data_IF_438886327692
#
_entry.id   IF_438886327692
#
_cell.length_a   1.000
_cell.length_b   1.000
_cell.length_c   1.000
_cell.angle_alpha   90.00
_cell.angle_beta   90.00
_cell.angle_gamma   90.00
#
_symmetry.space_group_name_H-M   'P 1'
#
loop_
_entity.id
_entity.type
_entity.pdbx_description
1 polymer ?
#
# COMPACT_ATOMS: atom_id res chain seq x y z
N UNK A 1 -22.04 -2.71 -3.54
CA UNK A 1 -21.74 -2.75 -4.55
C UNK A 1 -20.33 -2.74 -4.62
N UNK A 2 -19.76 -3.09 -4.83
CA UNK A 2 -18.80 -3.94 -5.46
C UNK A 2 -17.44 -3.50 -5.42
N UNK A 3 -16.93 -4.48 -6.14
CA UNK A 3 -15.32 -4.46 -6.93
C UNK A 3 -14.89 -3.28 -7.44
N UNK A 4 -15.69 -3.01 -8.47
CA UNK A 4 -15.35 -1.98 -9.03
C UNK A 4 -14.40 -0.26 -8.70
N UNK A 5 -14.15 0.29 -7.62
CA UNK A 5 -13.09 0.97 -7.49
C UNK A 5 -11.55 0.32 -7.17
N UNK A 6 -11.67 -0.66 -7.05
CA UNK A 6 -10.25 -1.81 -7.19
C UNK A 6 -9.16 -1.08 -7.81
N UNK A 7 -9.21 -1.52 -9.09
CA UNK A 7 -8.26 -0.77 -10.24
C UNK A 7 -7.65 0.51 -9.60
N UNK A 8 -8.72 1.37 -9.89
CA UNK A 8 -8.74 2.88 -9.60
C UNK A 8 -8.28 3.68 -8.35
N UNK A 9 -8.54 2.68 -7.26
CA UNK A 9 -7.99 2.94 -6.15
C UNK A 9 -6.47 2.18 -5.96
N UNK A 10 -6.03 1.08 -6.41
CA UNK A 10 -4.59 0.47 -6.22
C UNK A 10 -4.13 1.78 -7.41
N UNK A 11 -4.17 2.68 -8.62
CA UNK A 11 -4.04 3.18 -9.54
C UNK A 11 -3.22 4.02 -9.12
N UNK A 12 -4.44 4.95 -7.78
CA UNK A 12 -4.01 6.11 -7.00
C UNK A 12 -3.30 5.78 -6.01
N UNK A 13 -3.00 4.87 -5.21
CA UNK A 13 -1.87 4.26 -4.48
C UNK A 13 -0.51 4.42 -4.94
N UNK A 14 -0.41 3.30 -6.45
CA UNK A 14 0.64 3.76 -7.08
C UNK A 14 1.02 4.48 -7.33
N UNK A 15 0.84 5.72 -8.24
CA UNK A 15 0.96 7.37 -8.61
C UNK A 15 1.33 8.10 -7.09
N UNK A 16 0.59 7.96 -6.51
CA UNK A 16 1.07 8.47 -5.05
C UNK A 16 2.25 8.39 -4.50
N UNK A 17 2.56 6.99 -4.27
CA UNK A 17 3.87 6.42 -3.82
C UNK A 17 5.23 6.34 -5.02
N UNK A 18 4.68 6.35 -5.98
CA UNK A 18 5.69 6.48 -7.19
C UNK A 18 6.40 7.93 -7.43
N UNK A 19 5.43 8.89 -6.88
CA UNK A 19 5.95 10.20 -7.15
C UNK A 19 6.01 11.01 -5.87
N UNK A 20 6.42 10.27 -4.88
CA UNK A 20 6.55 10.66 -3.51
C UNK A 20 7.84 11.33 -2.81
N UNK A 21 8.15 12.37 -2.60
CA UNK A 21 9.71 12.51 -2.31
C UNK A 21 10.46 11.59 -1.46
N UNK A 22 10.09 11.40 -0.69
CA UNK A 22 10.52 10.38 0.34
C UNK A 22 10.96 9.09 -0.40
N UNK A 23 10.25 8.80 -1.50
CA UNK A 23 10.59 7.58 -2.04
C UNK A 23 10.93 7.69 -2.35
N UNK A 24 11.86 8.52 -3.20
CA UNK A 24 12.95 8.87 -4.49
C UNK A 24 14.05 7.66 -4.49
N UNK A 25 14.34 6.71 -5.76
CA UNK A 25 15.24 5.22 -5.74
C UNK A 25 14.42 4.28 -4.73
N UNK A 26 13.40 4.16 -4.61
CA UNK A 26 12.42 3.40 -4.39
C UNK A 26 11.77 3.12 -5.22
N UNK A 27 12.07 2.16 -5.81
CA UNK A 27 10.35 1.66 -6.88
C UNK A 27 9.15 0.41 -6.75
N UNK A 28 8.34 1.17 -6.95
CA UNK A 28 7.11 0.90 -6.51
C UNK A 28 6.39 -0.52 -7.25
N UNK A 29 6.29 -1.38 -7.02
CA UNK A 29 5.50 -2.50 -7.77
C UNK A 29 4.52 -3.22 -7.72
N UNK A 30 4.11 -3.93 -8.15
CA UNK A 30 2.47 -4.88 -8.30
C UNK A 30 3.47 -6.07 -8.15
N UNK A 31 4.22 -6.78 -8.44
CA UNK A 31 4.42 -7.91 -8.86
C UNK A 31 6.35 -8.23 -7.95
N UNK A 32 6.75 -9.11 -7.34
CA UNK A 32 8.01 -9.25 -7.04
C UNK A 32 8.85 -9.12 -8.37
N UNK A 33 9.84 -8.63 -8.45
CA UNK A 33 10.51 -8.78 -9.56
C UNK A 33 11.67 -10.29 -9.59
N UNK A 34 11.87 -10.74 -10.79
CA UNK A 34 12.56 -12.15 -11.20
C UNK A 34 13.86 -11.79 -10.37
N UNK A 35 13.96 -13.08 -9.54
CA UNK A 35 15.34 -12.81 -8.56
C UNK A 35 14.92 -12.85 -7.48
N UNK A 36 13.72 -12.20 -6.81
CA UNK A 36 13.48 -11.65 -5.30
C UNK A 36 13.77 -10.37 -5.77
N UNK A 37 13.81 -9.19 -6.69
CA UNK A 37 14.58 -8.45 -6.71
C UNK A 37 15.59 -7.74 -5.66
N UNK A 38 16.61 -6.86 -5.73
CA UNK A 38 17.46 -6.29 -5.09
C UNK A 38 17.10 -4.76 -4.65
N UNK A 39 17.96 -4.30 -3.33
CA UNK A 39 17.70 -3.18 -2.90
C UNK A 39 16.16 -3.02 -1.52
N UNK A 40 16.20 -2.11 -1.95
CA UNK A 40 14.49 -1.77 -1.11
C UNK A 40 13.72 -1.33 -2.27
N UNK A 41 12.35 -1.90 -2.24
CA UNK A 41 11.40 -1.62 -2.92
C UNK A 41 10.21 -2.19 -2.57
N UNK A 42 9.05 -1.01 -2.72
CA UNK A 42 7.89 -1.36 -2.38
C UNK A 42 6.88 -2.12 -3.00
N UNK A 43 6.14 -2.84 -2.51
CA UNK A 43 5.35 -3.95 -3.46
C UNK A 43 3.95 -3.58 -2.71
N UNK A 44 3.16 -3.13 -3.91
CA UNK A 44 1.50 -3.33 -3.53
C UNK A 44 1.33 -5.03 -3.85
N UNK A 45 0.28 -5.43 -2.29
CA UNK A 45 -0.04 -6.99 -2.48
C UNK A 45 -1.32 -6.66 -2.39
N UNK A 46 -1.50 -7.88 -1.66
CA UNK A 46 -3.21 -8.37 -1.60
C UNK A 46 -4.21 -7.60 -1.11
N UNK A 47 -5.50 -7.57 -1.27
CA UNK A 47 -6.46 -6.61 -0.81
C UNK A 47 -7.48 -7.48 -0.36
N UNK A 48 -8.55 -6.60 0.51
CA UNK A 48 -10.20 -7.31 0.84
C UNK A 48 -11.14 -6.31 0.65
N UNK A 49 -12.12 -6.47 0.23
CA UNK A 49 -12.89 -5.71 0.07
C UNK A 49 -14.16 -6.19 0.47
N UNK A 50 -14.83 -5.57 1.78
CA UNK A 50 -15.61 -5.48 2.09
C UNK A 50 -17.18 -4.44 2.04
N UNK A 51 -18.26 -4.93 1.78
CA UNK A 51 -19.09 -4.31 1.59
C UNK A 51 -19.45 -3.62 2.93
N UNK A 52 -19.84 -1.88 2.95
CA UNK A 52 -20.26 -1.34 4.33
C UNK A 52 -21.19 -0.38 3.60
N UNK A 53 -22.11 -0.39 2.04
CA UNK A 53 -23.13 0.58 2.48
C UNK A 53 -24.29 0.14 2.83
N UNK A 54 -25.18 0.96 2.90
CA UNK A 54 -26.11 0.95 3.66
C UNK A 54 -27.22 1.62 3.15
N UNK A 55 -28.56 1.92 3.69
CA UNK A 55 -29.84 2.31 3.64
C UNK A 55 -29.35 3.78 2.77
N UNK A 56 -28.45 4.90 3.42
CA UNK A 56 -28.14 5.63 2.59
C UNK A 56 -27.48 6.04 1.41
N UNK A 57 -26.87 4.96 1.37
CA UNK A 57 -25.83 4.97 0.28
C UNK A 57 -25.00 3.88 0.06
N UNK A 58 -24.15 3.15 -0.90
CA UNK A 58 -23.06 2.43 -1.12
C UNK A 58 -21.77 2.63 -1.08
N UNK A 59 -21.05 1.64 -0.08
CA UNK A 59 -19.75 2.03 0.42
C UNK A 59 -19.28 0.60 0.48
N UNK A 60 -17.85 0.73 0.22
CA UNK A 60 -16.62 -0.34 -0.15
C UNK A 60 -15.71 -0.21 0.81
N UNK A 61 -15.26 -1.16 2.12
CA UNK A 61 -13.85 -1.19 2.65
C UNK A 61 -13.03 -1.79 1.93
N UNK A 62 -11.82 -1.11 1.70
CA UNK A 62 -10.81 -1.87 1.16
C UNK A 62 -9.99 -2.13 2.26
N UNK A 63 -9.16 -3.54 2.42
CA UNK A 63 -7.92 -3.22 3.20
C UNK A 63 -6.72 -3.94 2.30
N UNK A 64 -5.94 -2.93 2.15
CA UNK A 64 -5.01 -3.19 1.60
C UNK A 64 -3.17 -3.64 2.05
N UNK A 65 -2.65 -4.21 1.41
CA UNK A 65 -1.28 -4.37 2.20
C UNK A 65 -0.10 -3.86 1.14
N UNK A 66 0.38 -2.77 1.68
CA UNK A 66 1.91 -2.74 1.02
C UNK A 66 2.94 -2.70 1.54
N UNK A 67 3.93 -3.51 1.22
CA UNK A 67 5.03 -3.78 1.73
C UNK A 67 6.37 -3.64 1.17
N UNK A 68 7.23 -3.19 2.24
CA UNK A 68 8.66 -2.98 1.93
C UNK A 68 9.68 -3.85 1.96
N UNK A 69 10.43 -4.69 1.08
CA UNK A 69 11.21 -5.63 1.20
C UNK A 69 12.42 -5.30 0.73
N UNK A 70 13.42 -5.18 1.74
CA UNK A 70 14.85 -4.51 1.72
C UNK A 70 15.86 -5.85 1.80
N UNK A 71 17.05 -5.79 1.18
CA UNK A 71 18.02 -6.67 1.20
C UNK A 71 19.01 -6.63 1.96
N UNK A 72 18.86 -5.19 2.31
CA UNK A 72 19.87 -4.37 3.29
C UNK A 72 20.11 -4.68 4.59
N UNK A 73 21.51 -4.46 5.53
CA UNK A 73 21.74 -5.46 6.88
C UNK A 73 20.96 -4.26 7.70
N UNK A 74 20.25 -4.82 8.90
CA UNK A 74 19.31 -4.15 9.48
C UNK A 74 18.26 -3.51 9.06
N UNK A 75 17.33 -3.33 9.88
CA UNK A 75 16.09 -2.95 9.17
C UNK A 75 15.88 -0.87 9.14
N UNK A 76 16.73 -0.36 9.52
CA UNK A 76 16.45 1.24 8.99
C UNK A 76 16.66 1.36 7.78
N UNK A 77 16.71 0.67 6.49
CA UNK A 77 16.21 1.38 5.39
C UNK A 77 14.63 1.15 5.14
N UNK A 78 14.37 -0.11 5.64
CA UNK A 78 12.96 -0.63 5.14
C UNK A 78 12.35 0.11 5.92
N UNK A 79 12.74 0.53 7.10
CA UNK A 79 11.52 1.15 8.06
C UNK A 79 11.68 2.85 7.66
N UNK A 80 12.61 3.46 6.75
CA UNK A 80 12.62 4.51 7.02
C UNK A 80 11.81 4.59 5.76
N UNK A 81 12.08 3.80 4.89
CA UNK A 81 10.91 3.81 3.39
C UNK A 81 9.34 3.04 3.80
N UNK A 82 9.30 2.31 5.09
CA UNK A 82 7.68 2.31 5.42
C UNK A 82 7.19 3.60 5.78
N UNK A 83 8.23 4.32 7.06
CA UNK A 83 7.89 5.67 7.63
C UNK A 83 7.10 6.47 5.80
N UNK A 84 8.41 6.62 4.88
CA UNK A 84 7.42 6.72 3.87
C UNK A 84 6.25 6.74 3.46
N UNK A 85 6.03 5.45 3.22
CA UNK A 85 4.51 4.95 2.44
C UNK A 85 3.71 5.47 3.68
N UNK A 86 3.48 5.53 4.57
CA UNK A 86 2.80 6.03 6.01
C UNK A 86 2.44 7.53 5.47
N UNK A 87 3.26 8.24 5.33
CA UNK A 87 3.59 9.82 5.33
C UNK A 87 2.55 9.99 4.15
N UNK A 88 2.80 9.10 3.26
CA UNK A 88 2.02 9.21 1.59
C UNK A 88 0.98 9.26 1.74
N UNK A 89 0.38 8.09 2.30
CA UNK A 89 -0.82 7.37 2.12
C UNK A 89 -1.84 8.04 3.39
N UNK A 90 -1.54 8.23 4.72
CA UNK A 90 -2.07 8.46 6.00
C UNK A 90 -3.17 9.66 5.16
N UNK A 91 -4.24 9.90 5.12
CA UNK A 91 -5.36 10.69 5.07
C UNK A 91 -4.80 11.60 3.80
N UNK A 92 -4.45 10.67 2.54
CA UNK A 92 -3.85 11.15 1.26
C UNK A 92 -5.01 11.62 0.25
N UNK A 93 -5.28 12.46 0.00
CA UNK A 93 -6.52 13.32 -1.12
C UNK A 93 -6.50 12.92 -2.49
N UNK A 94 -6.56 11.23 -3.06
CA UNK A 94 -6.95 10.85 -4.03
C UNK A 94 -7.78 11.47 -5.02
N UNK A 95 -7.54 10.96 -6.15
CA UNK A 95 -8.78 11.42 -6.73
C UNK A 95 -9.44 9.98 -7.43
N UNK A 96 -9.88 9.13 -7.36
CA UNK A 96 -10.36 7.89 -8.11
C UNK A 96 -10.90 8.16 -9.32
N UNK A 97 -10.46 7.58 -10.50
CA UNK A 97 -11.72 7.56 -11.65
C UNK A 97 -13.05 6.56 -11.40
N UNK A 98 -13.03 6.05 -10.30
CA UNK A 98 -14.88 5.26 -9.93
C UNK A 98 -14.61 5.42 -8.55
N UNK A 99 -15.81 5.88 -7.71
CA UNK A 99 -15.91 6.06 -6.92
C UNK A 99 -15.04 7.24 -5.79
N UNK A 100 -15.41 7.59 -4.95
CA UNK A 100 -14.64 8.66 -4.25
C UNK A 100 -14.52 8.12 -2.39
N UNK A 101 -12.82 8.17 -2.73
CA UNK A 101 -12.20 7.70 -1.51
C UNK A 101 -12.68 8.58 -0.06
N UNK A 102 -13.00 8.73 0.72
CA UNK A 102 -13.55 8.97 2.18
C UNK A 102 -12.72 8.89 2.82
N UNK A 103 -11.40 8.41 2.98
CA UNK A 103 -11.00 7.94 4.06
C UNK A 103 -9.46 7.06 3.85
N UNK A 104 -8.46 7.37 4.00
CA UNK A 104 -7.47 6.23 3.82
C UNK A 104 -6.56 6.22 5.17
N UNK A 105 -6.59 5.50 5.75
CA UNK A 105 -5.77 5.21 7.25
C UNK A 105 -5.05 3.93 7.25
N UNK A 106 -3.48 4.26 7.98
CA UNK A 106 -3.14 3.10 8.39
C UNK A 106 -3.67 1.81 9.62
N UNK A 107 -3.49 1.05 9.49
CA UNK A 107 -4.15 0.23 10.22
C UNK A 107 -3.11 -0.73 11.35
N UNK A 108 -1.98 -1.44 10.11
CA UNK A 108 -1.15 -2.41 11.22
C UNK A 108 -0.27 -2.28 10.40
N UNK A 109 1.20 -2.82 11.04
CA UNK A 109 2.02 -2.80 10.33
C UNK A 109 3.34 -4.38 11.12
N UNK A 110 3.81 -5.04 10.23
CA UNK A 110 4.12 -6.46 10.85
C UNK A 110 5.44 -5.99 9.74
N UNK A 111 6.95 -5.97 10.78
CA UNK A 111 8.39 -5.83 10.65
C UNK A 111 8.95 -7.53 10.86
N UNK A 112 9.30 -8.13 9.89
CA UNK A 112 9.87 -9.45 10.07
C UNK A 112 11.22 -9.90 9.29
N UNK A 113 11.86 -10.33 9.62
CA UNK A 113 13.65 -10.99 8.91
C UNK A 113 12.64 -12.19 8.14
N UNK A 114 12.82 -11.85 6.49
CA UNK A 114 13.12 -13.53 5.89
C UNK A 114 13.99 -14.18 6.56
N UNK A 115 13.76 -15.87 6.50
CA UNK A 115 14.64 -16.34 6.87
C UNK A 115 15.86 -17.29 5.60
N UNK A 116 15.60 -16.68 4.89
CA UNK A 116 16.30 -17.02 3.02
C UNK A 116 16.23 -15.54 3.02
N UNK A 117 17.97 -15.77 2.40
CA UNK A 117 18.37 -14.43 1.57
C UNK A 117 18.79 -12.92 2.21
N UNK A 118 18.43 -13.21 3.95
CA UNK A 118 18.33 -12.04 4.62
C UNK A 118 17.86 -10.66 4.51
N UNK A 119 16.83 -10.90 3.74
CA UNK A 119 16.09 -9.96 3.49
C UNK A 119 15.02 -9.13 4.88
N UNK A 120 14.66 -8.39 4.78
CA UNK A 120 13.55 -7.92 5.52
C UNK A 120 12.34 -7.48 4.67
N UNK A 121 11.13 -7.78 5.76
CA UNK A 121 10.17 -7.56 5.35
C UNK A 121 9.41 -6.67 6.29
N UNK A 122 8.62 -5.46 5.53
CA UNK A 122 7.81 -5.03 6.72
C UNK A 122 5.73 -4.64 5.67
N UNK A 123 5.12 -5.72 6.25
CA UNK A 123 3.76 -5.63 5.41
C UNK A 123 3.21 -4.40 5.99
N UNK A 124 2.52 -3.44 5.78
CA UNK A 124 1.34 -2.65 6.64
C UNK A 124 0.40 -2.60 5.79
N UNK A 125 -0.64 -2.64 6.59
CA UNK A 125 -2.27 -2.76 6.22
C UNK A 125 -2.69 -1.36 6.38
N UNK A 126 -3.04 -0.89 5.00
CA UNK A 126 -4.27 -0.05 4.94
C UNK A 126 -5.54 -0.12 5.13
N UNK A 127 -6.29 0.81 5.38
CA UNK A 127 -7.71 0.98 5.14
C UNK A 127 -8.24 1.97 4.11
N UNK A 128 -9.05 2.18 3.19
CA UNK A 128 -9.81 2.76 2.65
C UNK A 128 -11.29 2.82 2.23
N UNK A 129 -12.10 3.59 2.80
CA UNK A 129 -13.59 3.85 2.45
C UNK A 129 -13.49 4.12 0.94
N UNK A 130 -14.45 3.39 0.15
CA UNK A 130 -14.71 4.02 -1.32
C UNK A 130 -16.05 4.08 -1.26
N UNK A 131 -16.78 5.47 -1.45
CA UNK A 131 -18.15 5.76 -1.48
C UNK A 131 -18.58 5.79 -2.90
N UNK A 132 -19.65 5.07 -3.10
CA UNK A 132 -20.55 5.76 -4.36
C UNK A 132 -21.10 6.34 -5.12
#
# INVERSE_FOLDING_TARGET
MSYQAAAALQSAVYARLAGWSGLTGVPVVDEVPAGGGKGTFVLLGPETATDKGDASGAGVEHRFQVSVISDAKGFQPAKTAAAAVSAALINAPLTLSVGTLVGLQFQRAVARRLEQGDSRRIDMTFRARVDF
#
